data_IF_681021778164
#
_entry.id   IF_681021778164
#
_cell.length_a   1.000
_cell.length_b   1.000
_cell.length_c   1.000
_cell.angle_alpha   90.00
_cell.angle_beta   90.00
_cell.angle_gamma   90.00
#
_symmetry.space_group_name_H-M   'P 1'
#
loop_
_entity.id
_entity.type
_entity.pdbx_description
1 polymer ?
#
# COMPACT_ATOMS: atom_id res chain seq x y z
N UNK A 1 -12.96 12.76 13.69
CA UNK A 1 -13.22 12.87 12.08
C UNK A 1 -14.08 12.21 11.80
N UNK A 2 -15.41 12.72 11.12
CA UNK A 2 -16.76 12.27 10.61
C UNK A 2 -16.60 10.69 9.62
N UNK A 3 -16.82 10.11 9.83
CA UNK A 3 -17.43 9.17 8.69
C UNK A 3 -17.93 9.61 6.83
N UNK A 4 -17.16 9.16 5.88
CA UNK A 4 -18.00 9.63 5.14
C UNK A 4 -19.37 9.01 4.64
N UNK A 5 -20.23 10.05 4.22
CA UNK A 5 -21.83 9.57 4.18
C UNK A 5 -22.69 8.86 2.91
N UNK A 6 -21.31 9.27 1.76
CA UNK A 6 -21.69 8.78 0.36
C UNK A 6 -21.16 7.73 -0.35
N UNK A 7 -21.77 7.08 -0.97
CA UNK A 7 -20.77 5.89 -2.29
C UNK A 7 -19.98 6.72 -3.45
N UNK A 8 -18.46 6.54 -3.24
CA UNK A 8 -17.30 7.38 -4.31
C UNK A 8 -17.45 6.17 -4.96
N UNK A 9 -17.87 6.40 -6.51
CA UNK A 9 -16.61 5.60 -7.42
C UNK A 9 -16.45 6.27 -8.38
N UNK A 10 -14.62 6.32 -9.00
CA UNK A 10 -14.16 7.23 -9.71
C UNK A 10 -13.34 6.26 -10.77
N UNK A 11 -13.60 6.85 -12.27
CA UNK A 11 -12.14 6.02 -13.09
C UNK A 11 -10.87 6.72 -12.83
N UNK A 12 -9.76 6.33 -12.79
CA UNK A 12 -8.51 6.99 -12.64
C UNK A 12 -8.27 6.70 -14.08
N UNK A 13 -7.67 7.38 -15.16
CA UNK A 13 -6.97 7.66 -15.86
C UNK A 13 -5.35 8.08 -15.92
N UNK A 14 -4.57 7.35 -16.57
CA UNK A 14 -3.11 7.48 -16.39
C UNK A 14 -2.29 6.62 -17.66
N UNK A 15 -1.34 7.41 -17.95
CA UNK A 15 -0.55 7.40 -18.88
C UNK A 15 1.54 6.53 -18.82
N UNK A 16 2.00 6.11 -19.29
CA UNK A 16 3.37 6.28 -19.36
C UNK A 16 4.34 6.03 -20.29
N UNK A 17 4.96 6.52 -20.41
CA UNK A 17 5.89 6.92 -22.00
C UNK A 17 7.43 6.36 -21.42
N UNK A 18 8.00 5.09 -22.35
CA UNK A 18 9.05 4.55 -22.51
C UNK A 18 9.39 4.32 -20.90
N UNK A 19 8.35 3.55 -20.30
CA UNK A 19 8.56 3.20 -19.11
C UNK A 19 7.80 1.66 -18.39
N UNK A 20 8.01 1.11 -17.50
CA UNK A 20 7.02 0.32 -17.06
C UNK A 20 6.70 0.48 -15.56
N UNK A 21 5.10 0.38 -15.92
CA UNK A 21 4.15 0.67 -14.99
C UNK A 21 4.03 -0.19 -13.36
N UNK A 22 4.42 -1.46 -14.07
CA UNK A 22 4.24 -2.74 -13.49
C UNK A 22 4.69 -3.48 -13.81
N UNK A 23 5.97 -4.12 -13.38
CA UNK A 23 6.56 -5.24 -13.85
C UNK A 23 5.86 -6.69 -13.22
N UNK A 24 6.19 -7.81 -13.90
CA UNK A 24 6.12 -9.55 -13.55
C UNK A 24 7.60 -9.92 -13.35
N UNK A 25 7.36 -10.58 -12.08
CA UNK A 25 8.27 -11.13 -11.20
C UNK A 25 8.46 -12.35 -11.61
N UNK A 26 7.47 -12.99 -12.26
CA UNK A 26 7.89 -14.45 -12.82
C UNK A 26 8.26 -14.37 -14.11
N UNK A 27 8.05 -13.02 -14.98
CA UNK A 27 8.16 -12.44 -16.29
C UNK A 27 9.73 -12.04 -16.61
N UNK A 28 10.31 -12.15 -15.66
CA UNK A 28 11.74 -11.18 -15.67
C UNK A 28 11.62 -9.57 -15.67
N UNK A 29 10.54 -9.51 -14.62
CA UNK A 29 9.68 -7.81 -14.85
C UNK A 29 9.78 -6.99 -15.77
N UNK A 30 9.10 -7.87 -17.40
CA UNK A 30 8.57 -7.39 -18.20
C UNK A 30 7.43 -6.56 -17.88
N UNK A 31 6.54 -5.68 -18.48
CA UNK A 31 5.28 -5.19 -18.03
C UNK A 31 4.31 -6.25 -18.00
N UNK A 32 3.60 -6.42 -16.59
CA UNK A 32 2.79 -7.40 -16.68
C UNK A 32 1.43 -7.08 -17.73
N UNK A 33 1.26 -8.36 -18.64
CA UNK A 33 0.01 -8.16 -19.42
C UNK A 33 -1.71 -9.09 -19.11
N UNK A 34 -2.70 -9.16 -18.92
CA UNK A 34 -3.82 -9.94 -18.49
C UNK A 34 -3.54 -11.01 -19.81
N UNK A 35 -3.58 -12.14 -19.07
CA UNK A 35 -3.54 -13.48 -20.23
C UNK A 35 -4.81 -13.90 -21.14
N UNK A 36 -5.95 -13.20 -20.99
CA UNK A 36 -6.98 -13.53 -21.59
C UNK A 36 -7.25 -12.32 -22.79
N UNK A 37 -6.74 -11.03 -22.45
CA UNK A 37 -7.11 -10.18 -23.25
C UNK A 37 -5.62 -9.61 -24.08
N UNK A 38 -4.65 -9.65 -23.60
CA UNK A 38 -3.56 -9.58 -23.70
C UNK A 38 -3.27 -7.83 -23.72
N UNK A 39 -4.12 -7.46 -22.83
CA UNK A 39 -3.60 -5.49 -22.32
C UNK A 39 -3.17 -5.74 -21.36
N UNK A 40 -2.37 -4.67 -21.38
CA UNK A 40 -1.40 -4.14 -19.85
C UNK A 40 -2.37 -4.11 -18.68
N UNK A 41 -1.25 -4.64 -17.87
CA UNK A 41 -1.96 -4.81 -16.44
C UNK A 41 -1.07 -3.95 -15.56
N UNK A 42 -2.07 -2.96 -14.60
CA UNK A 42 -1.80 -2.78 -13.81
C UNK A 42 -2.41 -3.29 -12.44
N UNK A 43 -1.71 -3.84 -11.82
CA UNK A 43 -2.40 -4.59 -10.19
C UNK A 43 -3.11 -3.56 -9.43
N UNK A 44 -4.11 -3.99 -8.69
CA UNK A 44 -4.57 -2.93 -7.61
C UNK A 44 -3.35 -2.58 -6.73
N UNK A 45 -2.49 -3.78 -5.95
CA UNK A 45 -1.82 -3.43 -5.32
C UNK A 45 -0.73 -2.70 -6.01
N UNK A 46 -0.22 -2.70 -7.00
CA UNK A 46 0.64 -1.29 -7.46
C UNK A 46 0.08 -0.56 -6.87
N UNK A 47 -1.21 0.08 -7.51
CA UNK A 47 -1.47 1.43 -7.61
C UNK A 47 -2.28 2.23 -6.39
N UNK A 48 -2.22 0.83 -4.86
CA UNK A 48 -1.98 0.73 -3.50
C UNK A 48 -0.76 1.11 -2.86
N UNK A 49 0.02 0.63 -3.11
CA UNK A 49 1.40 0.97 -3.14
C UNK A 49 1.68 2.29 -3.64
N UNK A 50 1.29 3.25 -4.98
CA UNK A 50 1.79 4.21 -4.47
C UNK A 50 1.23 5.32 -3.79
N UNK A 51 -0.46 4.92 -3.94
CA UNK A 51 -1.15 5.77 -3.16
C UNK A 51 -0.50 5.91 -1.52
N UNK A 52 0.20 4.69 -0.62
CA UNK A 52 0.63 4.85 0.34
C UNK A 52 1.72 5.61 0.68
N UNK A 53 2.76 4.97 -0.46
CA UNK A 53 3.86 6.33 -0.43
C UNK A 53 3.52 7.70 -0.88
N UNK A 54 2.89 8.35 -1.41
CA UNK A 54 2.30 9.30 -1.61
C UNK A 54 2.04 10.13 -0.33
N UNK A 55 1.31 9.43 0.37
CA UNK A 55 0.48 9.67 1.35
C UNK A 55 1.96 10.10 2.52
N UNK A 56 2.52 8.94 2.24
CA UNK A 56 4.03 8.89 3.86
C UNK A 56 4.63 10.03 3.41
N UNK A 57 5.20 10.51 2.27
CA UNK A 57 6.11 11.98 1.44
C UNK A 57 5.10 12.85 1.43
N UNK A 58 4.01 13.34 1.32
CA UNK A 58 2.70 14.35 1.50
C UNK A 58 2.70 14.57 2.56
N UNK A 59 2.16 13.66 3.73
CA UNK A 59 1.82 13.82 5.14
C UNK A 59 3.04 13.54 6.25
N UNK A 60 4.52 13.64 5.89
CA UNK A 60 5.22 13.37 6.80
C UNK A 60 4.98 13.74 8.37
N UNK A 61 4.75 13.23 9.04
CA UNK A 61 4.85 13.38 10.90
C UNK A 61 3.64 14.07 11.02
N UNK A 62 2.49 14.38 10.40
CA UNK A 62 1.05 14.38 10.36
C UNK A 62 0.32 12.88 11.42
N UNK A 63 0.08 13.86 12.02
CA UNK A 63 -1.00 13.03 13.41
C UNK A 63 -1.97 12.26 12.55
N UNK A 64 -2.53 10.79 12.57
CA UNK A 64 -3.59 10.11 11.88
C UNK A 64 -3.20 10.01 10.38
N UNK A 65 -1.90 10.07 9.41
CA UNK A 65 -1.45 9.91 8.69
C UNK A 65 -0.33 8.73 8.05
N UNK A 66 0.26 8.68 9.88
CA UNK A 66 0.91 7.36 9.60
C UNK A 66 0.59 6.15 9.06
N UNK A 67 1.30 5.79 7.95
CA UNK A 67 1.18 4.15 7.13
C UNK A 67 1.39 2.39 7.98
N UNK A 68 0.84 2.04 8.23
CA UNK A 68 1.20 0.82 8.91
C UNK A 68 2.07 -0.03 7.92
N UNK A 69 1.99 -0.15 6.77
CA UNK A 69 2.77 -1.35 5.95
C UNK A 69 3.96 -0.10 4.98
N UNK A 70 5.11 -0.15 5.50
CA UNK A 70 6.52 1.06 5.01
C UNK A 70 7.58 -0.33 4.09
N UNK A 71 8.17 0.74 3.34
CA UNK A 71 9.20 -0.32 3.28
C UNK A 71 10.24 -0.58 4.23
N UNK A 72 10.87 -1.83 3.80
CA UNK A 72 12.00 -1.70 5.66
C UNK A 72 10.91 -2.01 6.66
N UNK A 73 9.75 -2.19 6.71
CA UNK A 73 9.38 -1.62 8.34
C UNK A 73 9.39 -3.23 8.98
N UNK A 74 9.52 -3.69 10.03
CA UNK A 74 9.43 -4.89 11.10
C UNK A 74 7.83 -4.55 11.21
N UNK A 75 6.59 -5.06 10.70
CA UNK A 75 5.35 -5.23 11.60
C UNK A 75 5.33 -4.95 12.85
N UNK A 76 5.55 -5.94 13.72
CA UNK A 76 6.09 -6.87 14.77
C UNK A 76 6.42 -5.54 15.92
N UNK A 77 7.35 -4.64 15.11
CA UNK A 77 7.67 -3.53 16.02
C UNK A 77 6.74 -2.65 15.69
N UNK A 78 5.83 -2.37 14.88
CA UNK A 78 4.87 -1.58 15.11
C UNK A 78 3.50 -1.72 15.62
N UNK A 79 2.76 -2.87 16.24
CA UNK A 79 2.43 -3.52 16.96
C UNK A 79 2.83 -3.35 18.60
N UNK A 80 4.31 -3.95 18.58
CA UNK A 80 4.54 -3.59 19.95
C UNK A 80 4.22 -2.28 20.71
N UNK A 81 4.18 -1.15 19.93
CA UNK A 81 3.96 0.56 20.15
C UNK A 81 2.69 0.52 20.61
N UNK A 82 1.65 -0.13 19.90
CA UNK A 82 0.41 -0.13 20.35
C UNK A 82 0.40 -0.95 21.83
N UNK A 83 1.08 -2.33 21.82
CA UNK A 83 0.77 -2.74 23.05
C UNK A 83 1.12 -2.13 24.34
N UNK A 84 2.72 -1.52 24.17
CA UNK A 84 3.12 -0.36 25.34
C UNK A 84 2.13 0.54 25.70
N UNK A 85 1.58 1.44 24.64
CA UNK A 85 0.98 2.33 24.51
C UNK A 85 -0.38 2.09 25.44
N UNK A 86 -0.63 0.92 25.07
CA UNK A 86 -2.31 -0.01 25.87
C UNK A 86 -1.72 -0.59 27.24
N UNK A 87 -0.67 -0.95 27.68
CA UNK A 87 0.04 -1.28 28.75
C UNK A 87 -0.45 -2.46 29.18
N UNK A 88 -0.79 -3.25 27.48
CA UNK A 88 -0.90 -4.71 27.46
C UNK A 88 0.23 -5.74 27.45
N UNK A 89 0.68 -6.86 28.30
CA UNK A 89 1.53 -7.83 27.60
C UNK A 89 1.36 -8.50 26.25
N UNK A 90 2.49 -8.33 25.59
CA UNK A 90 2.54 -8.63 23.87
C UNK A 90 2.50 -10.21 24.22
N UNK A 91 1.88 -11.34 23.32
CA UNK A 91 1.94 -12.24 23.77
C UNK A 91 2.91 -12.44 22.58
N UNK A 92 4.01 -13.41 22.73
CA UNK A 92 4.65 -13.45 21.43
C UNK A 92 4.24 -14.62 20.12
N UNK A 93 3.22 -15.02 20.03
CA UNK A 93 2.19 -15.65 18.75
C UNK A 93 1.64 -14.98 18.44
N UNK A 94 0.99 -13.35 18.86
CA UNK A 94 0.01 -12.81 18.47
C UNK A 94 0.92 -11.53 17.83
N UNK A 95 2.11 -11.43 18.15
CA UNK A 95 3.16 -10.41 17.42
C UNK A 95 3.79 -11.61 15.84
N UNK A 96 3.32 -12.18 15.53
CA UNK A 96 3.64 -12.55 14.58
C UNK A 96 3.07 -12.48 12.92
#
# INVERSE_FOLDING_TARGET
MSAIQNRYEFVYFFDVTNGNPNGDPDAGNMPRLDPESSKGLVTDVCLKRKIRNFVEISSENEVGYEIYVKEKSVLNLQNKRAYEALGIESEAKKLL
#
